data_IF_898292457546
#
_entry.id   IF_898292457546
#
_cell.length_a   1.000
_cell.length_b   1.000
_cell.length_c   1.000
_cell.angle_alpha   90.00
_cell.angle_beta   90.00
_cell.angle_gamma   90.00
#
_symmetry.space_group_name_H-M   'P 1'
#
loop_
_entity.id
_entity.type
_entity.pdbx_description
1 polymer ?
#
# COMPACT_ATOMS: atom_id res chain seq x y z
N UNK A 1 56.15 -17.22 -66.40
CA UNK A 1 56.89 -16.87 -65.49
C UNK A 1 57.57 -15.55 -64.95
N UNK A 2 58.00 -15.56 -63.25
CA UNK A 2 57.87 -14.37 -62.46
C UNK A 2 58.34 -13.12 -63.53
N UNK A 3 58.50 -11.91 -62.99
CA UNK A 3 59.24 -10.87 -62.36
C UNK A 3 58.38 -9.98 -61.70
N UNK A 4 59.00 -10.14 -60.22
CA UNK A 4 58.49 -9.06 -58.87
C UNK A 4 58.77 -7.63 -59.30
N UNK A 5 58.00 -7.18 -59.15
CA UNK A 5 58.38 -5.12 -59.01
C UNK A 5 58.14 -5.24 -57.52
N UNK A 6 59.34 -3.89 -57.20
CA UNK A 6 59.34 -3.80 -55.51
C UNK A 6 59.38 -1.96 -55.59
N UNK A 7 58.34 -1.54 -55.16
CA UNK A 7 58.26 -0.41 -55.05
C UNK A 7 57.33 0.31 -53.32
N UNK A 8 57.82 0.80 -52.40
CA UNK A 8 57.96 1.20 -51.34
C UNK A 8 56.41 1.24 -50.47
N UNK A 9 56.24 1.19 -49.03
CA UNK A 9 55.68 1.45 -48.07
C UNK A 9 55.48 2.23 -47.70
N UNK A 10 53.83 3.77 -48.03
CA UNK A 10 53.77 4.61 -47.66
C UNK A 10 53.28 4.51 -46.37
N UNK A 11 53.95 5.26 -45.43
CA UNK A 11 53.92 5.39 -43.83
C UNK A 11 52.42 6.09 -43.58
N UNK A 12 51.25 5.39 -42.99
CA UNK A 12 50.10 5.65 -42.96
C UNK A 12 50.59 6.04 -41.02
N UNK A 13 49.87 7.28 -40.80
CA UNK A 13 50.22 7.79 -39.48
C UNK A 13 49.19 7.03 -38.51
N UNK A 14 50.17 6.46 -37.48
CA UNK A 14 49.57 5.56 -36.14
C UNK A 14 49.00 6.91 -34.96
N UNK A 15 47.97 7.14 -35.66
CA UNK A 15 47.31 8.08 -34.71
C UNK A 15 46.54 6.87 -33.83
N UNK A 16 47.20 6.05 -33.03
CA UNK A 16 46.61 5.87 -31.79
C UNK A 16 45.49 6.47 -30.69
N UNK A 17 44.31 6.82 -31.35
CA UNK A 17 42.99 7.06 -30.80
C UNK A 17 43.08 6.67 -29.00
N UNK A 18 43.88 7.00 -28.11
CA UNK A 18 43.28 6.97 -26.94
C UNK A 18 41.77 6.17 -26.54
N UNK A 19 41.69 5.12 -25.74
CA UNK A 19 40.29 4.90 -25.74
C UNK A 19 39.60 6.48 -24.82
N UNK A 20 38.52 6.84 -25.63
CA UNK A 20 37.95 7.37 -24.78
C UNK A 20 37.79 6.80 -23.36
N UNK A 21 38.07 8.24 -22.37
CA UNK A 21 37.57 7.33 -21.56
C UNK A 21 36.22 7.36 -20.55
N UNK A 22 35.57 6.47 -21.27
CA UNK A 22 34.25 6.35 -20.64
C UNK A 22 34.04 7.02 -19.31
N UNK A 23 33.41 7.89 -19.45
CA UNK A 23 33.20 8.94 -17.92
C UNK A 23 33.04 7.61 -16.96
N UNK A 24 32.99 7.17 -15.44
CA UNK A 24 33.21 6.67 -14.48
C UNK A 24 31.43 6.33 -14.52
N UNK A 25 30.85 4.97 -14.91
CA UNK A 25 29.22 5.57 -14.88
C UNK A 25 28.33 4.61 -13.45
N UNK A 26 29.93 4.67 -12.37
CA UNK A 26 29.40 3.86 -11.29
C UNK A 26 30.30 5.31 -10.05
N UNK A 27 30.16 4.89 -9.17
CA UNK A 27 30.62 5.27 -7.76
C UNK A 27 30.56 4.25 -6.41
N UNK A 28 31.69 3.57 -6.22
CA UNK A 28 31.36 2.65 -5.41
C UNK A 28 31.04 3.08 -4.11
N UNK A 29 30.07 2.50 -3.30
CA UNK A 29 29.43 2.11 -2.42
C UNK A 29 30.54 0.88 -1.22
N UNK A 30 31.33 1.29 0.17
CA UNK A 30 31.88 0.53 0.50
C UNK A 30 30.92 -0.62 1.65
N UNK A 31 29.72 -0.32 1.18
CA UNK A 31 28.56 -1.67 1.92
C UNK A 31 27.77 -2.42 1.04
N UNK A 32 28.09 -1.32 -0.04
CA UNK A 32 27.00 -2.12 -1.60
C UNK A 32 27.63 -2.12 -2.60
N UNK A 33 28.66 -1.80 -2.70
CA UNK A 33 29.23 -1.80 -4.22
C UNK A 33 29.25 -0.74 -5.07
N UNK A 34 29.30 -0.79 -6.61
CA UNK A 34 29.04 0.58 -7.82
C UNK A 34 27.84 0.80 -7.34
N UNK A 35 27.59 1.98 -7.63
CA UNK A 35 26.17 2.67 -7.30
C UNK A 35 26.18 3.79 -8.51
N UNK A 36 25.15 3.82 -9.26
CA UNK A 36 25.05 4.61 -10.64
C UNK A 36 25.28 6.09 -10.29
N UNK A 37 26.05 6.57 -11.09
CA UNK A 37 26.15 8.32 -11.36
C UNK A 37 25.21 8.85 -11.72
N UNK A 38 25.09 10.03 -11.92
CA UNK A 38 24.31 11.23 -13.09
C UNK A 38 25.74 11.70 -13.74
N UNK A 39 25.17 11.53 -15.43
CA UNK A 39 26.58 11.73 -16.35
C UNK A 39 27.44 13.03 -16.50
N UNK A 40 26.40 14.15 -15.76
CA UNK A 40 26.39 15.41 -16.14
C UNK A 40 27.43 15.88 -14.81
N UNK A 41 27.00 15.36 -13.60
CA UNK A 41 27.59 16.27 -12.17
C UNK A 41 28.58 15.21 -11.55
N UNK A 42 28.55 14.15 -12.05
CA UNK A 42 29.47 12.94 -11.67
C UNK A 42 29.11 12.62 -9.98
N UNK A 43 27.77 13.25 -9.65
CA UNK A 43 27.13 12.33 -8.36
C UNK A 43 26.34 11.47 -8.73
N UNK A 44 26.27 10.66 -7.24
CA UNK A 44 25.28 9.51 -7.23
C UNK A 44 23.96 10.02 -7.57
N UNK A 45 23.43 9.18 -8.32
CA UNK A 45 22.02 9.29 -9.43
C UNK A 45 20.68 9.21 -8.17
N UNK A 46 21.26 8.25 -6.94
CA UNK A 46 20.34 7.96 -6.50
C UNK A 46 20.56 8.65 -4.92
N UNK A 47 20.58 9.14 -4.33
CA UNK A 47 20.63 9.18 -2.50
C UNK A 47 21.11 7.57 -2.00
N UNK A 48 19.89 7.03 -1.57
CA UNK A 48 19.89 5.70 -1.36
C UNK A 48 20.48 5.02 -2.16
N UNK A 49 21.34 3.61 -1.65
CA UNK A 49 22.31 2.56 -2.31
C UNK A 49 21.08 2.23 -2.97
N UNK A 50 21.29 1.44 -4.26
CA UNK A 50 20.30 0.94 -5.38
C UNK A 50 21.01 -0.27 -5.73
N UNK A 51 19.82 -1.36 -6.35
CA UNK A 51 20.70 -2.33 -7.01
C UNK A 51 20.75 -2.16 -8.52
N UNK A 52 21.00 -3.15 -9.37
CA UNK A 52 21.40 -3.15 -10.48
C UNK A 52 19.95 -2.22 -11.43
N UNK A 53 18.54 -2.61 -10.75
CA UNK A 53 17.27 -2.30 -10.80
C UNK A 53 16.85 -1.04 -10.37
N UNK A 54 17.74 -0.08 -9.66
CA UNK A 54 17.96 1.15 -9.20
C UNK A 54 16.69 0.94 -8.14
N UNK A 55 16.78 -0.23 -7.24
CA UNK A 55 15.81 -0.61 -6.08
C UNK A 55 16.28 -0.22 -4.99
N UNK A 56 16.03 0.55 -4.12
CA UNK A 56 16.73 1.22 -2.61
C UNK A 56 16.74 -0.21 -1.82
N UNK A 57 18.55 -0.10 -1.63
CA UNK A 57 18.45 -1.36 -0.46
C UNK A 57 18.62 -0.79 0.62
N UNK A 58 18.34 0.49 0.86
CA UNK A 58 18.39 0.91 2.69
C UNK A 58 16.64 1.76 2.45
N UNK A 59 15.99 1.26 3.77
CA UNK A 59 14.62 2.05 4.19
C UNK A 59 15.22 3.26 5.37
N UNK A 60 14.79 4.39 4.85
CA UNK A 60 15.20 5.69 5.48
C UNK A 60 13.52 6.29 6.33
N UNK A 61 12.97 5.45 6.76
CA UNK A 61 11.49 6.40 6.94
C UNK A 61 11.28 7.94 7.16
N UNK A 62 12.35 8.17 8.03
CA UNK A 62 12.04 9.96 8.57
C UNK A 62 12.47 10.43 7.27
N UNK A 63 12.83 10.27 6.19
CA UNK A 63 13.01 11.05 4.78
C UNK A 63 12.15 11.42 3.68
N UNK A 64 11.96 11.96 2.20
CA UNK A 64 11.37 12.45 1.75
C UNK A 64 11.69 12.31 0.58
N UNK A 65 13.06 11.68 0.10
CA UNK A 65 13.80 12.27 -1.36
C UNK A 65 13.15 10.96 -1.95
N UNK A 66 13.03 12.31 -3.52
CA UNK A 66 13.19 11.11 -4.64
C UNK A 66 14.06 10.29 -4.76
N UNK A 67 13.71 8.92 -5.72
CA UNK A 67 12.15 8.36 -5.45
C UNK A 67 11.88 7.38 -4.52
N UNK A 68 12.77 6.34 -3.90
CA UNK A 68 11.78 5.66 -2.83
C UNK A 68 11.57 6.40 -1.37
N UNK A 69 11.79 6.99 -0.60
CA UNK A 69 11.07 7.61 -0.15
C UNK A 69 10.28 8.15 0.04
N UNK A 70 9.63 9.26 -1.16
CA UNK A 70 8.93 9.98 -1.44
C UNK A 70 7.84 8.82 -1.85
N UNK A 71 8.12 7.83 -3.18
CA UNK A 71 7.09 6.95 -3.15
C UNK A 71 6.79 6.23 -1.89
N UNK A 72 7.51 5.76 -0.70
CA UNK A 72 7.28 4.69 0.23
C UNK A 72 6.34 5.57 1.02
N UNK A 73 6.15 7.22 1.35
CA UNK A 73 5.34 8.17 1.99
C UNK A 73 4.20 8.05 1.42
N UNK A 74 4.08 7.92 0.44
CA UNK A 74 2.64 8.28 -0.37
C UNK A 74 1.95 6.83 -0.30
N UNK A 75 2.85 5.32 -0.57
CA UNK A 75 2.62 3.62 -0.65
C UNK A 75 1.58 3.85 0.94
N UNK A 76 2.20 4.49 2.29
CA UNK A 76 1.45 3.60 3.72
C UNK A 76 0.81 4.72 3.71
N UNK A 77 0.91 6.11 3.24
CA UNK A 77 -0.24 7.07 3.68
C UNK A 77 -1.36 7.24 2.88
N UNK A 78 -1.35 7.10 1.46
CA UNK A 78 -2.77 6.99 1.34
C UNK A 78 -3.52 5.07 1.46
N UNK A 79 -2.77 4.61 1.92
CA UNK A 79 -3.26 3.42 2.47
C UNK A 79 -3.52 3.48 3.65
N UNK A 80 -3.03 4.22 4.91
CA UNK A 80 -3.72 4.61 6.02
C UNK A 80 -5.09 5.17 5.99
N UNK A 81 -5.42 6.58 5.17
CA UNK A 81 -6.55 7.51 4.55
C UNK A 81 -7.37 6.34 4.01
N UNK A 82 -6.99 5.54 2.94
CA UNK A 82 -8.14 4.41 2.93
C UNK A 82 -8.64 3.61 3.55
N UNK A 83 -7.83 3.20 4.70
CA UNK A 83 -8.42 2.29 5.92
C UNK A 83 -9.09 3.34 6.83
N UNK A 84 -8.83 4.55 6.99
CA UNK A 84 -9.35 5.33 7.80
C UNK A 84 -11.06 5.25 7.19
N UNK A 85 -11.17 6.19 5.54
CA UNK A 85 -12.34 6.07 5.17
C UNK A 85 -13.43 4.47 5.13
N UNK A 86 -12.37 3.65 5.11
CA UNK A 86 -13.11 1.70 4.73
C UNK A 86 -13.93 1.90 6.23
N UNK A 87 -12.98 2.31 7.30
CA UNK A 87 -13.77 1.90 8.86
C UNK A 87 -14.46 2.59 9.57
N UNK A 88 -15.09 4.02 8.30
CA UNK A 88 -15.19 5.16 9.49
C UNK A 88 -16.53 5.07 9.70
N UNK A 89 -17.52 4.01 9.25
CA UNK A 89 -18.93 3.60 9.74
C UNK A 89 -19.05 2.93 10.98
N UNK A 90 -17.76 1.90 11.43
CA UNK A 90 -17.87 1.03 12.03
C UNK A 90 -17.79 1.57 14.10
N UNK A 91 -16.65 2.94 14.11
CA UNK A 91 -17.33 3.10 15.80
C UNK A 91 -18.64 3.95 16.19
N UNK A 92 -19.55 4.20 14.33
CA UNK A 92 -20.04 5.31 14.45
C UNK A 92 -21.90 4.21 14.45
N UNK A 93 -21.27 2.87 14.81
CA UNK A 93 -22.70 1.62 14.08
C UNK A 93 -23.80 1.99 15.30
N UNK A 94 -23.17 2.54 16.41
CA UNK A 94 -24.15 2.29 17.57
C UNK A 94 -25.38 3.71 17.40
N UNK A 95 -24.94 4.52 16.77
CA UNK A 95 -25.63 5.78 16.42
C UNK A 95 -26.49 5.49 15.17
N UNK A 96 -25.52 4.96 14.10
CA UNK A 96 -26.34 4.88 12.37
C UNK A 96 -27.57 3.57 12.91
N UNK A 97 -27.56 2.95 13.71
CA UNK A 97 -28.16 1.73 14.04
C UNK A 97 -29.52 2.34 14.42
N UNK A 98 -29.63 3.73 15.20
CA UNK A 98 -31.10 4.07 15.90
C UNK A 98 -31.97 4.58 14.23
N UNK A 99 -31.24 4.98 13.10
CA UNK A 99 -32.02 5.69 12.20
C UNK A 99 -32.77 4.78 11.54
N UNK A 100 -34.14 4.93 11.69
CA UNK A 100 -35.16 3.39 11.44
C UNK A 100 -35.06 3.35 10.14
N UNK A 101 -35.17 3.99 9.15
CA UNK A 101 -35.15 4.24 7.44
C UNK A 101 -33.98 2.96 7.54
N UNK A 102 -32.61 2.80 8.17
CA UNK A 102 -31.65 2.13 7.53
C UNK A 102 -31.79 0.47 7.83
N UNK A 103 -32.80 0.03 8.20
CA UNK A 103 -32.45 -1.50 9.21
C UNK A 103 -31.54 -1.80 9.57
N UNK A 104 -30.91 -1.22 10.37
CA UNK A 104 -29.72 -1.30 10.87
C UNK A 104 -29.62 -2.26 12.29
N UNK A 105 -31.07 -2.07 12.88
CA UNK A 105 -31.38 -2.37 13.95
C UNK A 105 -30.88 -4.20 14.66
N UNK A 106 -31.08 -4.56 13.59
CA UNK A 106 -30.49 -6.17 14.35
C UNK A 106 -28.98 -6.45 14.04
N UNK A 107 -27.80 -7.47 14.71
CA UNK A 107 -27.15 -7.89 14.74
C UNK A 107 -26.65 -8.22 13.48
N UNK A 108 -27.85 -8.92 13.00
CA UNK A 108 -27.48 -9.63 11.86
C UNK A 108 -27.20 -8.90 10.55
N UNK A 109 -28.11 -7.60 10.44
CA UNK A 109 -27.67 -7.02 9.23
C UNK A 109 -26.74 -5.91 9.45
N UNK A 110 -26.07 -5.62 10.67
CA UNK A 110 -25.22 -4.67 10.54
C UNK A 110 -23.75 -5.53 10.00
N UNK A 111 -24.06 -6.85 10.67
CA UNK A 111 -22.51 -8.01 10.06
C UNK A 111 -22.92 -8.05 8.40
N UNK A 112 -24.10 -8.19 7.82
CA UNK A 112 -24.64 -8.59 6.74
C UNK A 112 -23.29 -7.49 5.71
N UNK A 113 -23.94 -5.94 6.66
CA UNK A 113 -23.40 -4.99 5.78
C UNK A 113 -21.70 -4.66 6.06
N UNK A 114 -21.07 -5.29 7.05
CA UNK A 114 -19.44 -5.73 7.07
C UNK A 114 -19.18 -6.32 6.46
N UNK A 115 -19.86 -7.70 5.81
CA UNK A 115 -19.65 -8.81 4.91
C UNK A 115 -19.61 -8.18 3.39
N UNK A 116 -20.21 -7.05 2.88
CA UNK A 116 -20.77 -6.75 1.87
C UNK A 116 -19.72 -5.75 1.34
N UNK A 117 -19.19 -5.06 2.66
CA UNK A 117 -17.93 -4.20 2.95
C UNK A 117 -16.68 -4.46 2.34
N UNK A 118 -16.37 -6.14 2.95
CA UNK A 118 -15.37 -6.86 2.43
C UNK A 118 -15.47 -7.57 1.33
N UNK A 119 -16.60 -7.90 0.88
CA UNK A 119 -16.65 -8.44 -0.22
C UNK A 119 -16.33 -7.60 -1.50
N UNK A 120 -16.71 -6.37 -1.63
CA UNK A 120 -16.08 -4.98 -2.44
C UNK A 120 -14.59 -5.20 -2.16
N UNK A 121 -13.84 -5.19 -1.15
CA UNK A 121 -13.01 -4.66 -1.59
C UNK A 121 -11.96 -6.28 -2.38
N UNK A 122 -12.22 -7.70 -1.69
CA UNK A 122 -11.92 -8.77 -2.43
C UNK A 122 -12.55 -8.66 -4.00
N UNK A 123 -13.52 -8.56 -4.77
CA UNK A 123 -13.45 -8.19 -5.93
C UNK A 123 -12.25 -7.05 -6.64
N UNK A 124 -12.59 -5.86 -6.00
CA UNK A 124 -11.71 -5.07 -6.90
C UNK A 124 -10.15 -4.90 -6.06
N UNK A 125 -9.70 -5.83 -5.44
CA UNK A 125 -8.48 -6.37 -5.11
C UNK A 125 -7.64 -7.40 -7.07
N UNK A 126 -8.82 -8.03 -7.31
CA UNK A 126 -8.89 -9.11 -8.40
C UNK A 126 -8.40 -7.45 -9.83
N UNK A 127 -8.84 -7.01 -9.66
CA UNK A 127 -9.06 -5.77 -10.91
C UNK A 127 -7.88 -4.55 -10.66
N UNK A 128 -7.35 -4.16 -9.26
CA UNK A 128 -6.27 -3.25 -9.11
C UNK A 128 -5.05 -3.21 -9.39
N UNK A 129 -4.87 -4.57 -9.25
CA UNK A 129 -3.78 -5.79 -8.99
C UNK A 129 -3.31 -5.81 -11.03
N UNK A 130 -3.81 -6.29 -11.60
CA UNK A 130 -3.68 -5.69 -13.22
C UNK A 130 -4.00 -4.30 -13.68
N UNK A 131 -4.47 -3.73 -12.69
CA UNK A 131 -4.28 -2.27 -13.19
C UNK A 131 -3.01 -1.76 -13.00
N UNK A 132 -2.41 -1.89 -11.78
CA UNK A 132 -1.56 -1.27 -11.46
C UNK A 132 -0.04 -1.50 -12.03
N UNK A 133 0.05 -2.80 -12.81
CA UNK A 133 0.86 -3.43 -13.59
C UNK A 133 1.06 -2.81 -15.03
N UNK A 134 -0.51 -2.46 -15.33
CA UNK A 134 -0.52 -1.93 -16.91
C UNK A 134 -0.41 -0.26 -16.40
N UNK A 135 -0.64 0.52 -15.67
CA UNK A 135 -0.71 1.72 -14.97
C UNK A 135 0.21 2.46 -14.37
N UNK A 136 0.75 1.60 -13.60
CA UNK A 136 2.04 2.29 -12.38
C UNK A 136 0.74 2.32 -11.27
N UNK A 137 1.58 1.69 -10.16
CA UNK A 137 0.83 2.29 -8.91
C UNK A 137 0.53 3.89 -8.30
N UNK A 138 1.25 4.71 -9.11
CA UNK A 138 0.40 6.03 -9.03
C UNK A 138 -0.82 6.46 -9.46
N UNK A 139 -1.18 6.02 -11.02
CA UNK A 139 -2.23 5.88 -11.09
C UNK A 139 -3.34 5.22 -10.75
N UNK A 140 -2.69 3.85 -10.28
CA UNK A 140 -3.79 3.16 -9.80
C UNK A 140 -4.09 3.68 -8.26
N UNK A 141 -3.50 3.89 -7.58
CA UNK A 141 -3.56 4.19 -6.43
C UNK A 141 -4.19 5.91 -6.29
N UNK A 142 -3.85 6.97 -7.22
CA UNK A 142 -4.34 7.87 -7.57
C UNK A 142 -6.25 7.82 -8.23
N UNK A 143 -6.27 7.05 -9.07
CA UNK A 143 -7.94 6.89 -9.42
C UNK A 143 -8.33 5.77 -8.61
N UNK A 144 -8.14 5.02 -7.33
CA UNK A 144 -8.72 3.99 -6.51
C UNK A 144 -8.93 5.55 -5.60
N UNK A 145 -8.40 6.30 -4.85
CA UNK A 145 -8.54 6.98 -3.82
C UNK A 145 -9.81 8.28 -4.38
N UNK A 146 -9.31 8.83 -5.76
CA UNK A 146 -10.24 9.73 -6.00
C UNK A 146 -11.54 9.41 -6.63
N UNK A 147 -12.07 8.24 -7.15
CA UNK A 147 -12.70 7.66 -7.49
C UNK A 147 -13.78 7.41 -6.62
N UNK A 148 -13.41 6.73 -5.37
CA UNK A 148 -14.00 5.98 -4.72
C UNK A 148 -14.03 6.70 -3.02
N UNK A 149 -13.35 7.74 -3.10
CA UNK A 149 -13.50 9.03 -2.41
C UNK A 149 -15.67 9.63 -2.39
N UNK A 150 -16.10 9.28 -3.79
CA UNK A 150 -17.29 9.64 -3.78
C UNK A 150 -18.30 8.85 -2.69
N UNK A 151 -18.23 7.21 -2.88
CA UNK A 151 -19.19 6.63 -2.10
C UNK A 151 -19.11 7.07 -0.31
N UNK A 152 -17.61 7.95 -0.17
CA UNK A 152 -17.67 7.76 1.01
C UNK A 152 -18.31 8.55 1.37
N UNK A 153 -18.50 9.81 0.57
CA UNK A 153 -19.14 10.94 0.68
C UNK A 153 -21.01 10.88 0.86
N UNK A 154 -21.14 9.74 -0.50
CA UNK A 154 -22.52 9.15 -0.88
C UNK A 154 -22.96 8.61 0.42
N UNK A 155 -22.04 7.96 1.62
CA UNK A 155 -23.24 6.59 2.59
C UNK A 155 -23.77 7.60 3.34
N UNK A 156 -23.51 9.21 3.77
CA UNK A 156 -24.09 9.95 4.18
C UNK A 156 -25.09 10.70 3.91
N UNK A 157 -25.93 9.98 2.47
CA UNK A 157 -26.99 10.03 1.77
C UNK A 157 -27.68 9.21 1.67
N UNK A 158 -27.57 8.24 2.30
CA UNK A 158 -28.37 6.70 2.56
C UNK A 158 -29.52 6.66 3.07
N UNK A 159 -30.27 6.17 2.37
CA UNK A 159 -32.45 6.75 2.52
C UNK A 159 -32.50 5.41 2.92
N UNK A 160 -32.12 3.98 2.70
CA UNK A 160 -32.30 2.61 3.37
C UNK A 160 -31.19 1.85 3.33
N UNK A 161 -31.59 0.77 3.61
CA UNK A 161 -30.91 -0.73 4.29
C UNK A 161 -29.60 -0.62 2.57
N UNK A 162 -30.43 -0.79 1.41
CA UNK A 162 -30.17 -1.20 0.39
C UNK A 162 -28.81 -0.38 -0.08
N UNK A 163 -29.40 1.38 -0.45
CA UNK A 163 -28.23 2.24 -0.29
C UNK A 163 -27.28 2.48 0.78
N UNK A 164 -27.30 1.89 1.71
CA UNK A 164 -26.26 2.02 2.69
C UNK A 164 -25.55 0.61 2.39
N UNK A 165 -25.86 -0.30 1.92
CA UNK A 165 -25.35 -1.48 1.56
C UNK A 165 -23.98 -0.96 0.53
N UNK A 166 -24.91 -1.00 -0.75
CA UNK A 166 -24.65 -0.25 -1.98
C UNK A 166 -23.55 0.81 -1.87
N UNK A 167 -23.54 1.81 -0.23
CA UNK A 167 -22.48 2.78 -0.23
C UNK A 167 -21.37 1.67 -0.07
N UNK A 168 -21.36 1.06 1.17
CA UNK A 168 -20.53 0.43 1.69
C UNK A 168 -19.70 -0.53 1.05
N UNK A 169 -20.11 -1.81 0.10
CA UNK A 169 -19.59 -2.27 -0.80
C UNK A 169 -18.64 -1.18 -2.10
N UNK A 170 -19.11 -0.35 -2.39
CA UNK A 170 -18.06 0.57 -2.98
C UNK A 170 -17.00 1.47 -1.80
N UNK A 171 -17.13 2.18 -0.56
CA UNK A 171 -15.87 2.20 0.09
C UNK A 171 -15.56 0.88 0.56
N UNK A 172 -15.38 -0.31 0.59
CA UNK A 172 -14.89 -1.40 0.55
C UNK A 172 -14.07 -1.63 -0.38
N UNK A 173 -14.05 -0.77 -1.63
CA UNK A 173 -12.72 -0.65 -2.72
C UNK A 173 -11.70 0.13 -2.22
N UNK A 174 -11.42 0.93 -1.60
CA UNK A 174 -10.66 1.42 -0.70
C UNK A 174 -9.53 0.44 -0.58
N UNK A 175 -10.36 -0.46 0.64
CA UNK A 175 -9.41 -1.71 1.13
C UNK A 175 -8.03 -2.20 -0.33
N UNK A 176 -8.36 -1.91 -1.00
CA UNK A 176 -7.38 -2.69 -2.37
C UNK A 176 -6.75 -1.82 -2.64
N UNK A 177 -6.23 -0.65 -1.53
CA UNK A 177 -5.18 -0.21 -1.88
C UNK A 177 -4.21 -0.98 -1.06
N UNK A 178 -4.11 -1.37 -0.29
CA UNK A 178 -3.65 -2.76 -0.25
C UNK A 178 -2.11 -3.20 -1.09
N UNK A 179 -3.03 -3.86 -2.14
CA UNK A 179 -2.51 -4.47 -3.35
C UNK A 179 -1.17 -3.22 -3.82
N UNK A 180 -2.20 -2.03 -4.04
CA UNK A 180 -0.85 -1.37 -4.71
C UNK A 180 -0.13 -0.80 -3.94
N UNK A 181 -0.42 -0.93 -2.91
CA UNK A 181 1.27 -0.43 -1.57
C UNK A 181 1.66 -1.35 -1.55
N UNK A 182 1.57 -3.19 -1.54
CA UNK A 182 2.89 -3.81 -1.49
C UNK A 182 3.35 -4.08 -3.29
N UNK A 183 2.43 -3.58 -3.98
CA UNK A 183 3.01 -3.62 -5.43
C UNK A 183 3.76 -2.70 -5.93
N UNK A 184 3.95 -1.28 -5.10
CA UNK A 184 4.93 0.04 -5.03
C UNK A 184 6.19 0.05 -4.08
N UNK A 185 5.86 -0.56 -2.79
CA UNK A 185 7.18 -1.13 -2.63
C UNK A 185 8.15 -2.41 -2.58
N UNK A 186 7.32 -3.10 -3.42
CA UNK A 186 7.70 -4.16 -4.01
C UNK A 186 9.30 -3.72 -5.51
N UNK A 187 8.61 -2.65 -5.82
CA UNK A 187 9.50 -2.17 -7.56
C UNK A 187 9.71 -0.71 -6.88
N UNK A 188 10.49 -0.90 -5.75
CA UNK A 188 10.77 0.38 -5.12
C UNK A 188 12.17 -0.36 -4.40
N UNK A 189 12.03 -1.38 -3.89
CA UNK A 189 13.03 -1.36 -2.33
C UNK A 189 13.39 -2.99 -3.08
N UNK A 190 14.46 -3.50 -3.36
CA UNK A 190 15.18 -4.36 -3.71
C UNK A 190 15.11 -5.09 -2.33
N UNK A 191 14.90 -6.99 -2.88
CA UNK A 191 14.84 -8.32 -2.10
C UNK A 191 15.24 -8.35 -1.26
N UNK A 192 16.59 -7.60 -0.78
CA UNK A 192 17.55 -8.06 0.32
C UNK A 192 16.40 -7.35 1.60
N UNK A 193 15.77 -6.11 1.63
CA UNK A 193 15.11 -5.10 2.35
C UNK A 193 13.37 -5.42 2.46
N UNK A 194 12.45 -5.53 1.32
CA UNK A 194 11.41 -5.96 0.29
C UNK A 194 10.71 -6.18 1.50
N UNK A 195 10.74 -7.15 2.63
CA UNK A 195 10.49 -7.45 3.90
C UNK A 195 9.68 -6.42 4.52
N UNK A 196 10.51 -5.56 5.20
CA UNK A 196 11.03 -4.23 6.27
C UNK A 196 10.27 -3.41 5.26
N UNK A 197 10.23 -3.12 4.17
CA UNK A 197 9.43 -1.93 3.49
C UNK A 197 8.15 -2.63 3.29
N UNK A 198 7.39 -3.41 2.69
CA UNK A 198 6.25 -4.15 2.35
C UNK A 198 5.83 -4.18 4.46
N UNK A 199 6.10 -4.72 4.60
CA UNK A 199 5.52 -4.94 6.59
C UNK A 199 5.22 -3.46 7.12
N UNK A 200 6.53 -2.58 7.17
CA UNK A 200 6.37 -1.65 7.71
C UNK A 200 5.20 -0.30 6.89
N UNK A 201 4.94 -0.76 5.91
CA UNK A 201 4.20 0.14 4.94
C UNK A 201 2.75 -0.26 5.12
N UNK A 202 2.59 -1.57 5.09
CA UNK A 202 1.28 -2.44 5.44
C UNK A 202 0.38 -2.06 7.34
N UNK A 203 1.86 -2.18 7.78
CA UNK A 203 1.48 -1.92 9.30
C UNK A 203 0.73 -0.20 9.56
N UNK A 204 1.77 0.42 8.88
CA UNK A 204 0.96 1.95 9.12
C UNK A 204 -0.12 2.22 8.16
N UNK A 205 -0.09 1.66 6.97
CA UNK A 205 -1.52 1.98 6.71
C UNK A 205 -2.40 1.23 7.44
N UNK A 206 -2.22 0.00 7.93
CA UNK A 206 -3.65 -0.72 8.41
C UNK A 206 -4.00 0.05 9.70
N UNK A 207 -3.14 0.72 10.48
CA UNK A 207 -3.11 1.68 11.65
C UNK A 207 -4.50 2.94 11.33
N UNK A 208 -4.01 3.02 9.89
CA UNK A 208 -5.46 3.91 9.59
C UNK A 208 -6.90 3.60 10.30
N UNK A 209 -6.71 2.00 10.52
CA UNK A 209 -8.34 1.17 10.92
C UNK A 209 -8.54 1.82 12.58
N UNK A 210 -7.60 1.43 12.98
CA UNK A 210 -7.22 2.10 14.33
C UNK A 210 -7.70 3.45 14.60
N UNK A 211 -6.81 4.56 13.76
CA UNK A 211 -6.84 5.62 14.32
C UNK A 211 -8.66 6.28 13.84
N UNK A 212 -9.05 5.51 12.88
CA UNK A 212 -10.67 5.54 12.92
C UNK A 212 -11.34 5.43 13.85
N UNK A 213 -11.16 4.06 14.45
CA UNK A 213 -11.80 3.93 15.79
C UNK A 213 -11.93 5.62 16.69
N UNK A 214 -10.35 5.84 16.77
CA UNK A 214 -10.38 6.78 18.37
C UNK A 214 -11.19 8.29 17.59
N UNK A 215 -11.02 8.84 16.41
CA UNK A 215 -10.83 9.80 16.02
C UNK A 215 -12.13 10.29 15.45
N UNK A 216 -13.44 9.22 14.83
CA UNK A 216 -14.45 8.88 14.30
C UNK A 216 -15.29 9.60 15.37
N UNK A 217 -15.53 9.15 16.26
CA UNK A 217 -16.35 9.65 17.33
C UNK A 217 -15.97 10.85 18.15
N UNK A 218 -14.91 11.38 17.77
CA UNK A 218 -14.78 12.53 18.65
C UNK A 218 -15.36 13.68 17.20
N UNK A 219 -15.09 13.62 15.88
CA UNK A 219 -15.37 14.10 14.82
C UNK A 219 -17.20 14.62 15.00
N UNK A 220 -17.74 13.24 15.29
CA UNK A 220 -18.72 13.17 15.51
C UNK A 220 -19.57 14.26 16.70
N UNK A 221 -18.51 13.51 17.91
CA UNK A 221 -18.99 14.54 18.67
C UNK A 221 -18.94 16.18 18.48
N UNK A 222 -17.83 16.71 17.89
CA UNK A 222 -17.62 18.00 17.39
C UNK A 222 -18.47 18.55 16.34
N UNK A 223 -19.39 17.56 15.55
CA UNK A 223 -20.63 18.04 14.88
C UNK A 223 -21.75 18.11 15.62
N UNK A 224 -22.12 17.46 16.69
CA UNK A 224 -23.06 17.13 17.56
C UNK A 224 -22.83 18.65 18.29
N UNK A 225 -21.40 19.48 19.04
CA UNK A 225 -21.17 20.24 18.91
C UNK A 225 -21.74 21.57 18.48
N UNK A 226 -21.39 21.83 17.17
CA UNK A 226 -22.31 22.53 16.35
C UNK A 226 -23.98 22.24 16.05
N UNK A 227 -24.34 21.75 16.88
CA UNK A 227 -26.10 21.98 17.04
C UNK A 227 -26.49 20.56 16.23
N UNK A 228 -25.83 19.39 15.29
CA UNK A 228 -26.12 18.91 14.47
C UNK A 228 -26.84 17.80 15.46
N UNK A 229 -28.18 17.27 15.03
CA UNK A 229 -29.02 16.06 15.86
C UNK A 229 -28.04 14.64 15.16
N UNK A 230 -28.16 13.64 16.10
CA UNK A 230 -27.03 12.40 15.80
C UNK A 230 -27.15 11.56 14.16
N UNK A 231 -28.46 12.23 13.70
CA UNK A 231 -28.95 11.31 12.29
C UNK A 231 -28.13 12.34 11.38
N UNK A 232 -28.24 13.53 11.96
CA UNK A 232 -27.04 14.69 10.53
C UNK A 232 -25.63 14.62 11.25
N UNK A 233 -25.19 14.25 12.30
CA UNK A 233 -24.01 14.25 12.33
C UNK A 233 -23.34 13.22 12.04
N UNK A 234 -23.80 12.20 12.27
CA UNK A 234 -22.98 10.96 11.70
C UNK A 234 -23.07 11.14 9.99
N UNK A 235 -23.64 11.88 9.40
CA UNK A 235 -24.13 11.96 8.09
C UNK A 235 -23.02 12.58 7.59
N UNK A 236 -22.44 14.01 8.12
CA UNK A 236 -22.09 14.78 8.08
C UNK A 236 -20.60 14.81 8.12
N UNK A 237 -20.29 13.77 9.23
CA UNK A 237 -18.97 13.63 9.83
C UNK A 237 -18.41 12.95 8.37
N UNK A 238 -18.81 11.97 7.15
CA UNK A 238 -18.53 11.01 6.26
C UNK A 238 -17.68 12.22 5.52
N UNK A 239 -18.20 13.62 5.42
CA UNK A 239 -17.26 14.35 4.75
C UNK A 239 -15.85 14.49 4.69
N UNK A 240 -15.58 14.52 6.16
CA UNK A 240 -14.12 14.28 6.79
C UNK A 240 -13.11 13.20 6.19
N UNK A 241 -13.27 11.83 6.05
CA UNK A 241 -12.85 10.57 5.19
C UNK A 241 -12.92 10.44 3.78
N UNK A 242 -14.35 11.41 3.51
CA UNK A 242 -13.72 11.26 2.16
C UNK A 242 -13.23 12.64 1.55
N UNK A 243 -12.76 14.05 2.17
CA UNK A 243 -11.97 15.05 1.47
C UNK A 243 -10.54 13.99 1.85
N UNK A 244 -9.80 13.42 2.80
CA UNK A 244 -8.55 12.84 3.14
C UNK A 244 -8.58 12.11 1.91
N UNK A 245 -9.35 11.20 1.54
CA UNK A 245 -9.45 10.12 0.68
C UNK A 245 -8.79 10.93 -0.54
N UNK A 246 -9.75 11.91 -1.59
CA UNK A 246 -9.86 12.23 -2.34
C UNK A 246 -8.21 13.69 -2.09
N UNK A 247 -8.14 14.26 -1.27
CA UNK A 247 -7.12 14.56 -1.08
C UNK A 247 -5.41 14.31 -1.37
N UNK A 248 -5.48 12.79 -0.27
CA UNK A 248 -4.17 12.22 -0.65
C UNK A 248 -4.38 11.85 -2.12
N UNK A 249 -5.34 11.30 -2.93
CA UNK A 249 -5.69 10.63 -4.77
C UNK A 249 -5.11 11.82 -5.31
N UNK A 250 -5.00 13.59 -5.19
CA UNK A 250 -4.94 14.08 -5.74
C UNK A 250 -3.36 14.33 -5.55
N UNK A 251 -3.22 14.40 -4.24
CA UNK A 251 -1.11 14.99 -4.04
C UNK A 251 -0.88 13.70 -4.61
N UNK A 252 -1.04 12.41 -4.15
CA UNK A 252 0.11 11.32 -4.81
C UNK A 252 0.57 11.65 -6.62
N UNK A 253 -0.78 11.82 -6.84
CA UNK A 253 -0.86 11.55 -8.16
C UNK A 253 0.29 13.06 -8.91
N UNK A 254 0.42 13.76 -8.31
CA UNK A 254 1.10 15.15 -9.00
C UNK A 254 2.54 14.59 -7.96
N UNK A 255 2.32 14.37 -6.93
CA UNK A 255 3.83 14.27 -5.96
C UNK A 255 4.36 12.99 -6.06
N UNK A 256 4.17 12.09 -6.85
CA UNK A 256 5.11 10.50 -6.69
C UNK A 256 5.34 10.21 -8.18
N UNK A 257 5.50 9.27 -8.11
CA UNK A 257 6.25 8.10 -9.26
C UNK A 257 6.15 6.89 -9.47
N UNK A 258 5.71 6.17 -10.39
CA UNK A 258 5.49 4.76 -10.51
C UNK A 258 6.94 3.99 -9.74
N UNK A 259 8.24 4.03 -10.84
CA UNK A 259 8.84 3.32 -10.17
C UNK A 259 10.10 4.42 -10.28
N UNK A 260 11.55 3.59 -9.99
CA UNK A 260 12.72 4.81 -9.66
C UNK A 260 13.15 5.09 -10.97
N UNK A 261 13.00 4.48 -12.03
CA UNK A 261 12.81 5.18 -13.38
C UNK A 261 12.29 6.21 -13.77
N UNK A 262 11.37 6.62 -13.06
CA UNK A 262 10.03 7.51 -13.39
C UNK A 262 8.68 6.82 -13.85
N UNK A 263 8.18 7.40 -14.59
CA UNK A 263 6.33 6.75 -14.85
C UNK A 263 6.38 5.63 -15.74
N UNK A 264 5.25 5.25 -15.89
CA UNK A 264 5.19 3.49 -16.50
C UNK A 264 4.47 4.16 -17.75
N UNK A 265 3.86 5.61 -18.27
CA UNK A 265 3.50 5.89 -19.04
C UNK A 265 4.69 6.81 -19.96
N UNK A 266 5.38 7.37 -19.86
CA UNK A 266 7.17 7.44 -20.40
C UNK A 266 7.53 6.77 -21.07
N UNK A 267 7.92 5.66 -19.59
CA UNK A 267 8.83 4.01 -19.96
C UNK A 267 7.80 3.31 -21.56
N UNK A 268 6.85 3.45 -21.38
CA UNK A 268 6.02 2.41 -21.72
C UNK A 268 6.47 3.31 -23.69
N UNK A 269 6.23 4.63 -23.46
CA UNK A 269 6.43 5.31 -24.87
C UNK A 269 7.82 5.41 -25.20
N UNK A 270 8.65 5.33 -24.36
CA UNK A 270 10.04 4.87 -24.96
C UNK A 270 10.93 3.34 -25.09
N UNK A 271 10.19 2.58 -24.75
CA UNK A 271 10.10 0.96 -24.93
C UNK A 271 10.61 0.84 -24.16
N UNK A 272 11.38 1.21 -22.57
CA UNK A 272 11.95 0.57 -21.87
C UNK A 272 11.66 -0.16 -20.76
N UNK A 273 10.28 -0.05 -21.00
CA UNK A 273 9.48 -0.77 -19.94
C UNK A 273 8.46 -1.82 -20.93
N UNK A 274 8.24 -3.30 -20.97
CA UNK A 274 7.55 -4.31 -21.72
C UNK A 274 6.16 -4.23 -20.78
N UNK A 275 4.93 -4.10 -22.02
CA UNK A 275 3.78 -4.57 -21.34
C UNK A 275 3.79 -6.01 -21.10
N UNK A 276 3.36 -5.90 -19.45
CA UNK A 276 3.29 -7.23 -18.76
C UNK A 276 1.79 -7.75 -19.41
N UNK A 277 1.48 -9.21 -19.33
CA UNK A 277 0.47 -9.88 -19.30
C UNK A 277 -0.47 -10.20 -17.82
N UNK A 278 -1.13 -9.68 -17.57
CA UNK A 278 -1.36 -9.70 -15.90
C UNK A 278 -2.30 -10.83 -15.47
N UNK A 279 -3.19 -11.83 -17.06
CA UNK A 279 -3.57 -13.02 -16.71
C UNK A 279 -2.34 -14.38 -17.25
N UNK A 280 -1.46 -14.61 -17.29
CA UNK A 280 -0.40 -14.82 -17.26
C UNK A 280 0.39 -15.30 -15.86
N UNK A 281 0.57 -13.91 -15.59
CA UNK A 281 0.93 -13.90 -13.45
C UNK A 281 -0.36 -14.66 -12.57
N UNK A 282 -1.35 -13.90 -13.23
CA UNK A 282 -2.61 -14.38 -12.82
C UNK A 282 -2.43 -16.56 -12.32
N UNK A 283 -2.60 -16.54 -13.71
CA UNK A 283 -2.79 -17.84 -14.16
C UNK A 283 -1.89 -18.63 -13.43
N UNK A 284 -0.17 -18.25 -13.01
CA UNK A 284 0.75 -18.90 -12.75
C UNK A 284 1.16 -18.82 -11.25
N UNK A 285 0.03 -18.15 -10.60
CA UNK A 285 -0.25 -17.58 -9.37
C UNK A 285 -1.23 -18.71 -8.77
N UNK A 286 -2.49 -18.82 -9.22
CA UNK A 286 -3.37 -19.39 -8.86
C UNK A 286 -3.17 -21.16 -9.43
N UNK A 287 -2.26 -21.87 -10.39
CA UNK A 287 -1.66 -22.85 -10.62
C UNK A 287 -1.17 -23.23 -9.57
N UNK A 288 -0.43 -22.71 -8.65
CA UNK A 288 0.70 -23.21 -7.40
C UNK A 288 0.08 -23.15 -6.11
N UNK A 289 -0.04 -24.65 -5.76
CA UNK A 289 0.20 -24.92 -4.45
C UNK A 289 0.48 -24.03 -3.34
N UNK A 290 1.71 -23.72 -3.66
CA UNK A 290 2.36 -22.86 -2.40
C UNK A 290 1.24 -21.37 -2.21
N UNK A 291 0.76 -20.71 -2.92
CA UNK A 291 0.19 -19.84 -3.26
C UNK A 291 -1.23 -19.73 -2.33
N UNK A 292 -1.78 -21.04 -2.79
CA UNK A 292 -3.30 -20.98 -1.63
C UNK A 292 -2.93 -21.46 -0.47
N UNK A 293 -1.89 -22.14 0.18
CA UNK A 293 -1.36 -22.89 1.46
C UNK A 293 -1.43 -21.11 2.24
N UNK A 294 -0.51 -20.55 1.59
CA UNK A 294 0.01 -18.79 2.27
C UNK A 294 -1.90 -18.08 1.99
N UNK A 295 -1.86 -18.33 1.06
CA UNK A 295 -3.55 -17.15 0.56
C UNK A 295 -4.50 -17.73 1.97
N UNK A 296 -4.64 -19.05 3.02
CA UNK A 296 -5.43 -19.80 3.63
C UNK A 296 -4.90 -18.89 5.20
N UNK A 297 -3.56 -18.98 5.21
CA UNK A 297 -2.74 -18.66 6.31
C UNK A 297 -2.86 -17.00 6.63
N UNK A 298 -2.98 -16.71 5.24
CA UNK A 298 -2.98 -14.48 5.68
C UNK A 298 -4.41 -14.57 5.95
N UNK A 299 -5.24 -15.29 5.18
CA UNK A 299 -6.80 -14.82 5.21
C UNK A 299 -7.40 -15.52 6.83
N UNK A 300 -6.99 -16.33 8.02
CA UNK A 300 -7.04 -16.57 8.83
C UNK A 300 -6.30 -15.43 9.90
N UNK A 301 -5.17 -15.03 9.53
CA UNK A 301 -4.42 -13.79 10.30
C UNK A 301 -5.09 -12.49 10.00
N UNK A 302 -4.95 -11.96 8.86
CA UNK A 302 -5.21 -10.78 8.14
C UNK A 302 -7.00 -10.24 8.74
N UNK A 303 -7.94 -11.64 8.49
CA UNK A 303 -9.10 -11.75 8.49
C UNK A 303 -9.82 -11.48 9.64
N UNK A 304 -9.08 -11.84 10.99
CA UNK A 304 -9.59 -11.94 12.32
C UNK A 304 -8.83 -10.65 12.56
N UNK A 305 -7.96 -9.73 12.12
CA UNK A 305 -7.47 -8.22 12.31
C UNK A 305 -8.35 -7.32 11.98
N UNK A 306 -9.60 -7.72 10.44
CA UNK A 306 -10.64 -6.79 9.82
C UNK A 306 -11.85 -6.97 10.75
N UNK A 307 -12.41 -8.29 11.12
CA UNK A 307 -13.26 -8.54 12.18
C UNK A 307 -12.98 -7.71 13.26
N UNK A 308 -12.06 -7.55 14.17
CA UNK A 308 -11.58 -6.80 15.50
C UNK A 308 -11.71 -6.04 15.35
N UNK A 309 -11.04 -4.61 13.58
CA UNK A 309 -11.27 -3.67 13.48
C UNK A 309 -12.85 -3.00 13.28
N UNK A 310 -13.38 -3.78 12.60
CA UNK A 310 -14.98 -3.28 12.03
C UNK A 310 -16.10 -3.59 13.69
N UNK A 311 -15.44 -4.45 14.86
CA UNK A 311 -16.57 -4.75 15.20
C UNK A 311 -16.14 -4.40 16.81
N UNK A 312 -14.88 -4.13 17.35
CA UNK A 312 -14.20 -3.85 18.34
C UNK A 312 -15.06 -2.84 19.27
N UNK A 313 -14.76 -1.68 18.48
CA UNK A 313 -15.43 -0.04 19.28
C UNK A 313 -16.97 -0.69 20.05
N UNK A 314 -18.13 -1.50 18.79
CA UNK A 314 -19.62 -1.75 18.81
C UNK A 314 -19.36 -2.89 20.48
N UNK A 315 -18.59 -3.66 20.34
CA UNK A 315 -18.21 -4.54 21.07
C UNK A 315 -18.36 -4.13 22.88
N UNK A 316 -17.16 -3.43 22.90
CA UNK A 316 -17.25 -2.66 24.20
C UNK A 316 -18.41 -1.85 24.43
N UNK A 317 -19.11 -1.15 23.54
CA UNK A 317 -20.22 -0.32 24.05
C UNK A 317 -21.61 -1.38 24.53
N UNK A 318 -21.72 -2.30 23.55
CA UNK A 318 -22.69 -3.48 24.01
C UNK A 318 -22.14 -4.13 25.10
N UNK A 319 -20.94 -4.73 25.01
CA UNK A 319 -20.56 -5.61 26.51
C UNK A 319 -20.64 -5.31 27.71
N UNK A 320 -19.93 -3.98 27.48
CA UNK A 320 -19.43 -3.22 28.92
C UNK A 320 -19.60 -1.36 28.94
N UNK A 321 -20.78 -1.73 28.10
CA UNK A 321 -21.62 0.03 28.40
C UNK A 321 -21.00 1.36 28.59
N UNK A 322 -19.45 1.13 28.04
CA UNK A 322 -18.64 2.01 27.70
C UNK A 322 -19.25 3.06 26.87
N UNK A 323 -18.75 4.10 26.47
CA UNK A 323 -19.48 5.21 25.63
C UNK A 323 -18.42 5.46 24.49
N UNK A 324 -19.25 5.69 23.34
CA UNK A 324 -18.84 5.17 22.20
C UNK A 324 -17.64 6.51 22.09
N UNK A 325 -17.31 7.51 22.50
CA UNK A 325 -15.89 7.86 22.20
C UNK A 325 -14.56 7.20 23.08
N UNK A 326 -15.31 6.88 24.28
CA UNK A 326 -14.31 5.71 25.05
C UNK A 326 -13.67 4.28 24.69
N UNK A 327 -14.89 3.95 24.17
CA UNK A 327 -14.74 2.61 23.31
C UNK A 327 -14.10 2.69 22.32
N UNK A 328 -14.48 3.71 21.05
CA UNK A 328 -13.82 4.43 20.16
C UNK A 328 -11.61 4.11 20.45
N UNK A 329 -11.74 4.90 21.47
CA UNK A 329 -9.90 4.83 22.19
C UNK A 329 -9.70 3.47 22.82
N UNK A 330 -10.38 2.61 23.16
CA UNK A 330 -9.92 1.57 23.93
C UNK A 330 -9.70 0.27 22.48
N UNK A 331 -10.44 0.48 21.53
CA UNK A 331 -10.64 -0.23 20.29
C UNK A 331 -9.41 -0.12 19.28
N UNK A 332 -9.04 1.53 19.68
CA UNK A 332 -8.04 1.91 19.00
C UNK A 332 -6.91 1.11 18.87
N UNK A 333 -6.35 0.77 20.47
CA UNK A 333 -5.58 0.27 21.09
C UNK A 333 -4.95 -1.07 20.04
N UNK A 334 -6.12 -1.77 19.89
CA UNK A 334 -5.21 -2.81 18.90
C UNK A 334 -5.29 -2.55 17.45
N UNK A 335 -5.76 -1.50 17.14
CA UNK A 335 -4.71 -0.75 15.71
C UNK A 335 -3.98 -0.32 15.68
N UNK A 336 -3.53 0.37 17.08
CA UNK A 336 -1.95 0.79 17.18
C UNK A 336 -0.81 0.02 17.03
N UNK A 337 -1.19 -0.87 17.45
CA UNK A 337 0.06 -2.72 17.67
C UNK A 337 0.22 -2.59 15.97
N UNK A 338 -0.63 -2.01 15.24
CA UNK A 338 -0.05 -2.50 13.84
C UNK A 338 1.08 -1.28 13.41
N UNK A 339 1.29 -0.50 14.25
CA UNK A 339 2.48 0.46 14.07
C UNK A 339 3.64 -0.53 13.74
N UNK A 340 4.00 -1.54 14.98
CA UNK A 340 5.06 -2.20 15.39
C UNK A 340 4.70 -3.26 14.63
N UNK A 341 4.15 -4.10 15.11
CA UNK A 341 3.76 -5.60 14.78
C UNK A 341 4.22 -6.52 13.77
N UNK A 342 3.55 -5.64 12.41
CA UNK A 342 3.95 -5.43 11.08
C UNK A 342 5.47 -5.86 10.99
N UNK A 343 5.90 -4.46 11.30
CA UNK A 343 6.73 -4.00 11.22
C UNK A 343 8.33 -4.73 11.76
N UNK A 344 8.10 -5.45 12.75
CA UNK A 344 8.80 -6.09 13.68
C UNK A 344 8.81 -7.71 13.00
N UNK A 345 7.53 -8.11 12.16
CA UNK A 345 7.65 -9.67 11.33
C UNK A 345 8.52 -9.52 10.26
N UNK A 346 8.47 -7.88 9.51
CA UNK A 346 9.08 -7.49 8.19
C UNK A 346 10.83 -7.61 8.56
N UNK A 347 10.93 -7.01 9.71
CA UNK A 347 12.69 -7.19 10.04
C UNK A 347 13.04 -8.39 10.39
N UNK A 348 12.38 -8.91 11.18
CA UNK A 348 12.26 -10.53 11.51
C UNK A 348 13.01 -11.36 10.16
N UNK A 349 11.76 -11.23 9.35
CA UNK A 349 12.30 -11.89 7.97
C UNK A 349 13.03 -11.40 6.95
N UNK A 350 13.34 -10.28 7.11
CA UNK A 350 14.68 -10.35 6.44
C UNK A 350 16.04 -10.25 7.17
N UNK A 351 15.96 -10.37 8.54
CA UNK A 351 17.23 -11.16 9.28
C UNK A 351 17.45 -12.45 9.44
N UNK A 352 16.44 -12.71 9.45
CA UNK A 352 16.68 -14.53 9.32
C UNK A 352 16.91 -14.65 7.56
N UNK A 353 16.81 -13.74 6.64
CA UNK A 353 16.82 -13.87 5.53
C UNK A 353 18.32 -13.61 4.84
N UNK A 354 18.79 -12.69 5.38
CA UNK A 354 20.48 -12.37 5.29
C UNK A 354 21.36 -13.94 5.82
N UNK A 355 20.50 -14.25 7.12
CA UNK A 355 21.64 -15.80 6.85
C UNK A 355 20.98 -16.62 6.64
N UNK A 356 20.05 -17.38 6.15
CA UNK A 356 19.25 -18.58 5.80
C UNK A 356 18.82 -18.46 4.60
N UNK A 357 18.51 -17.56 3.59
CA UNK A 357 17.76 -17.14 2.47
C UNK A 357 16.07 -17.81 2.91
N UNK A 358 15.48 -18.20 1.88
CA UNK A 358 14.49 -18.31 2.19
C UNK A 358 13.86 -19.17 3.04
N UNK A 359 14.53 -20.09 3.90
CA UNK A 359 14.24 -21.16 4.66
C UNK A 359 14.25 -20.35 5.85
N UNK A 360 15.20 -19.30 6.08
CA UNK A 360 14.83 -18.09 7.39
C UNK A 360 13.50 -17.54 7.17
N UNK A 361 13.45 -17.11 6.26
CA UNK A 361 11.67 -16.75 6.09
C UNK A 361 10.87 -17.61 6.55
N UNK A 362 10.82 -18.94 5.86
CA UNK A 362 10.17 -19.82 6.38
C UNK A 362 9.94 -19.92 7.88
N UNK A 363 10.84 -20.17 8.27
CA UNK A 363 11.62 -20.24 9.66
C UNK A 363 10.58 -19.41 10.82
N UNK A 364 10.68 -18.28 10.34
CA UNK A 364 10.30 -17.29 10.92
C UNK A 364 8.65 -16.82 10.93
N UNK A 365 8.02 -17.66 9.80
CA UNK A 365 6.87 -17.15 9.49
C UNK A 365 6.01 -18.46 10.01
N UNK A 366 6.43 -19.86 10.11
CA UNK A 366 6.21 -20.54 11.23
C UNK A 366 6.18 -20.69 12.30
N UNK A 367 7.32 -20.43 13.11
CA UNK A 367 7.25 -20.02 14.73
C UNK A 367 6.00 -18.86 15.45
N UNK A 368 6.12 -18.05 13.82
CA UNK A 368 5.52 -16.62 14.75
C UNK A 368 3.50 -17.61 14.47
N UNK A 369 3.19 -17.93 13.13
CA UNK A 369 2.15 -18.55 13.30
C UNK A 369 1.73 -19.70 14.22
N UNK A 370 2.23 -20.80 14.43
CA UNK A 370 2.48 -21.72 15.73
C UNK A 370 2.22 -21.23 16.93
N UNK A 371 3.13 -19.93 17.36
CA UNK A 371 2.65 -19.51 18.68
C UNK A 371 1.43 -18.74 18.57
N UNK A 372 0.78 -18.35 17.40
CA UNK A 372 -0.39 -17.40 17.27
C UNK A 372 -1.34 -18.26 17.40
N UNK A 373 -1.18 -19.67 17.62
CA UNK A 373 -2.14 -21.17 17.29
C UNK A 373 -2.38 -21.89 18.72
N UNK A 374 -1.42 -21.56 19.62
CA UNK A 374 -0.61 -22.12 20.91
C UNK A 374 -1.74 -21.04 21.98
#
# INVERSE_FOLDING_TARGET
MAQVDTSPMADLPEDAAAPVSVAPTTVDDPEFGPQPIDPETGERLFRLPVDAQHRALKLQPWRFDKPHMRAFFFAWAHFFVAFFGWFAVSPLMSTIKNSPELGLQTKKARGNSNVIAVSGTVLMRLFIGPFSDRYGPRVASGALMTVFSLPVYLIGTAFNYASFCTARFFIGFLGATFVVTQYWTSIMFAPLIVGTANATSAGWGNLGGGVTNALMPQFFNLMKAFGLNDDRAWRVVMVIPGTMSLGIGILLYFFSQDCPDGNYKDLHLSGAKQKTNPLIAMKRASLNLRSWILFLLYATCFGVELIMNANLSSYFQDEFGVDQGQAGLIASLFGLMNLFARSLGGLSSDALSKRFGMTGRLAVFFSVQFLEGI
#
